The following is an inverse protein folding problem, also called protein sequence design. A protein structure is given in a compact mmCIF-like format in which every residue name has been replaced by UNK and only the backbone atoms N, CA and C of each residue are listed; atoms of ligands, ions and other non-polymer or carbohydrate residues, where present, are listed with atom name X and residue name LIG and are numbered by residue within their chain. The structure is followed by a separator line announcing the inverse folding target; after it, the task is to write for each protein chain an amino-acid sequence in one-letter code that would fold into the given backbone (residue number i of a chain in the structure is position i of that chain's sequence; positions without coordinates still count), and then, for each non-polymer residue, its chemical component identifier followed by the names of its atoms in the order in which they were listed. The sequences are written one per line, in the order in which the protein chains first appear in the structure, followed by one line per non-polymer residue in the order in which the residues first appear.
data_IF_210254595355
#
_entry.id   IF_210254595355
#
_cell.length_a   1.000
_cell.length_b   1.000
_cell.length_c   1.000
_cell.angle_alpha   90.00
_cell.angle_beta   90.00
_cell.angle_gamma   90.00
#
_symmetry.space_group_name_H-M   'P 1'
#
loop_
_entity.id
_entity.type
_entity.pdbx_description
1 polymer ?
#
# COMPACT_ATOMS: atom_id res chain seq x y z
N UNK A 1 -7.84 -11.88 2.41
CA UNK A 1 -6.77 -10.98 3.12
C UNK A 1 -6.75 -11.19 4.33
N UNK A 2 -8.23 -11.00 4.79
CA UNK A 2 -8.91 -11.73 6.32
C UNK A 2 -8.12 -12.57 6.44
N UNK A 3 -8.57 -13.74 5.84
CA UNK A 3 -7.93 -15.18 6.51
C UNK A 3 -6.49 -15.36 6.64
N UNK A 4 -5.36 -14.40 5.45
CA UNK A 4 -4.31 -14.78 5.65
C UNK A 4 -4.37 -13.58 6.86
N UNK A 5 -4.32 -12.50 7.54
CA UNK A 5 -4.13 -11.73 8.77
C UNK A 5 -4.45 -12.27 9.91
N UNK A 6 -5.56 -13.43 9.93
CA UNK A 6 -5.72 -13.95 11.00
C UNK A 6 -5.12 -15.06 11.59
N UNK A 7 -4.19 -15.92 10.45
CA UNK A 7 -3.25 -16.86 10.43
C UNK A 7 -1.94 -16.12 10.70
N UNK A 8 -1.18 -15.21 9.79
CA UNK A 8 -0.51 -14.13 10.82
C UNK A 8 -0.41 -13.88 12.05
N UNK A 9 -1.82 -13.69 12.83
CA UNK A 9 -1.95 -13.17 13.73
C UNK A 9 -1.36 -14.84 14.60
N UNK A 10 -2.23 -15.70 14.34
CA UNK A 10 -2.20 -16.60 15.03
C UNK A 10 -0.65 -17.31 15.54
N UNK A 11 0.36 -17.39 14.45
CA UNK A 11 1.65 -16.99 13.91
C UNK A 11 2.30 -16.63 15.20
N UNK A 12 1.95 -15.18 15.48
CA UNK A 12 2.80 -14.06 16.61
C UNK A 12 2.31 -14.44 17.96
N UNK A 13 1.09 -15.06 18.26
CA UNK A 13 0.83 -15.42 19.38
C UNK A 13 1.19 -16.54 19.67
N UNK A 14 1.45 -17.84 19.14
CA UNK A 14 2.20 -19.10 19.22
C UNK A 14 3.87 -18.63 19.52
N UNK A 15 4.02 -17.59 18.70
CA UNK A 15 5.81 -17.00 19.64
C UNK A 15 5.86 -16.02 20.20
N UNK A 16 4.68 -16.00 21.19
CA UNK A 16 4.96 -14.79 21.72
C UNK A 16 5.36 -13.94 21.55
N UNK A 17 4.78 -13.16 20.42
CA UNK A 17 5.59 -11.49 20.32
C UNK A 17 3.73 -11.18 20.24
N UNK A 18 3.96 -10.39 21.75
CA UNK A 18 2.94 -9.85 22.13
C UNK A 18 3.23 -8.79 22.47
N UNK A 19 2.52 -7.32 22.03
CA UNK A 19 3.14 -6.50 22.99
C UNK A 19 2.65 -6.00 24.36
N UNK A 20 3.46 -4.70 24.56
CA UNK A 20 2.75 -4.39 25.98
C UNK A 20 1.13 -4.11 26.46
N UNK A 21 0.21 -3.33 25.56
CA UNK A 21 -0.40 -3.69 24.82
C UNK A 21 -1.70 -4.85 24.91
N UNK A 22 -1.00 -5.83 24.82
CA UNK A 22 -1.83 -7.17 24.46
C UNK A 22 -2.26 -7.41 23.08
N UNK A 23 -1.72 -6.69 21.82
CA UNK A 23 -1.47 -6.50 20.91
C UNK A 23 -0.62 -7.37 19.73
N UNK A 24 -0.42 -8.62 18.94
CA UNK A 24 0.31 -9.05 18.40
C UNK A 24 0.97 -8.24 17.58
N UNK A 25 2.26 -8.21 17.91
CA UNK A 25 3.16 -7.92 16.89
C UNK A 25 3.47 -8.59 15.77
N UNK A 26 3.27 -7.86 14.70
CA UNK A 26 3.94 -8.33 13.02
C UNK A 26 4.97 -7.61 12.48
N UNK A 27 5.79 -8.70 12.27
CA UNK A 27 7.20 -7.67 10.63
C UNK A 27 5.87 -8.74 9.41
N UNK A 28 6.51 -7.20 8.71
CA UNK A 28 5.71 -7.13 7.52
C UNK A 28 6.75 -6.69 6.12
N UNK A 29 6.26 -7.06 4.88
CA UNK A 29 6.88 -6.58 3.89
C UNK A 29 6.25 -5.46 2.92
N UNK A 30 6.76 -4.53 1.99
CA UNK A 30 5.75 -3.63 1.42
C UNK A 30 5.85 -4.13 0.12
N UNK A 31 5.06 -4.16 -0.44
CA UNK A 31 4.83 -4.58 -1.98
C UNK A 31 4.24 -3.70 -2.83
N UNK A 32 4.96 -2.82 -3.90
CA UNK A 32 4.15 -2.06 -4.67
C UNK A 32 4.30 -2.49 -6.20
N UNK A 33 3.17 -2.59 -6.72
CA UNK A 33 2.88 -2.44 -8.13
C UNK A 33 2.54 -1.14 -9.03
N UNK A 34 3.58 -1.00 -9.97
CA UNK A 34 3.24 0.53 -10.24
C UNK A 34 4.41 0.46 -11.36
N UNK A 35 3.94 0.79 -12.45
CA UNK A 35 5.06 1.29 -13.33
C UNK A 35 6.39 1.52 -13.19
N UNK A 36 7.38 0.66 -13.29
CA UNK A 36 8.56 1.76 -12.90
C UNK A 36 8.87 2.62 -13.57
N UNK A 37 9.32 3.60 -13.21
CA UNK A 37 9.52 5.25 -13.69
C UNK A 37 10.74 5.23 -13.50
N UNK A 38 11.70 4.92 -14.81
CA UNK A 38 12.94 4.99 -14.77
C UNK A 38 13.36 6.20 -15.48
N UNK A 39 14.63 7.05 -14.66
CA UNK A 39 15.47 8.16 -14.83
C UNK A 39 15.07 9.81 -14.78
N UNK A 40 13.86 9.49 -15.38
CA UNK A 40 12.99 11.47 -15.48
C UNK A 40 11.85 11.41 -15.47
N UNK A 41 11.04 10.34 -15.48
CA UNK A 41 9.87 10.33 -15.47
C UNK A 41 8.72 9.71 -14.17
N UNK A 42 8.55 10.15 -12.72
CA UNK A 42 7.96 10.11 -11.82
C UNK A 42 6.90 10.57 -11.45
N UNK A 43 5.84 10.53 -12.48
CA UNK A 43 4.56 11.12 -12.50
C UNK A 43 3.55 10.14 -13.06
N UNK A 44 3.64 8.95 -12.29
CA UNK A 44 2.74 8.14 -12.13
C UNK A 44 1.04 8.77 -11.33
N UNK A 45 -0.03 8.25 -12.51
CA UNK A 45 -1.25 8.32 -12.16
C UNK A 45 -1.78 7.92 -11.06
N UNK A 46 -1.74 6.51 -11.36
CA UNK A 46 -1.79 5.39 -10.10
C UNK A 46 -0.61 4.93 -9.19
N UNK A 47 -1.30 4.20 -8.20
CA UNK A 47 -0.53 3.69 -7.70
C UNK A 47 -1.41 2.57 -6.84
N UNK A 48 -0.63 1.23 -6.52
CA UNK A 48 -1.21 0.32 -5.72
C UNK A 48 0.01 -0.05 -4.84
N UNK A 49 0.17 -0.16 -3.24
CA UNK A 49 0.63 -0.45 -2.48
C UNK A 49 0.03 -1.99 -1.48
N UNK A 50 1.21 -2.96 -1.20
CA UNK A 50 0.42 -4.00 -0.62
C UNK A 50 1.15 -4.55 0.65
N UNK A 51 0.39 -4.79 1.37
CA UNK A 51 1.27 -5.30 3.06
C UNK A 51 1.19 -6.67 2.97
N UNK A 52 2.46 -7.23 3.21
CA UNK A 52 2.59 -8.90 3.20
C UNK A 52 3.15 -9.19 4.40
N UNK A 53 2.20 -10.40 5.05
CA UNK A 53 2.89 -10.65 6.48
C UNK A 53 4.60 -11.45 6.16
N UNK A 54 5.11 -11.86 7.14
CA UNK A 54 6.53 -12.43 6.79
C UNK A 54 6.51 -13.52 6.89
N UNK A 55 5.51 -13.96 7.84
CA UNK A 55 5.75 -15.48 8.04
C UNK A 55 4.88 -16.44 7.03
N UNK A 56 3.69 -15.71 6.49
CA UNK A 56 2.76 -16.89 5.87
C UNK A 56 3.17 -16.67 4.28
N UNK A 57 4.02 -15.45 3.89
CA UNK A 57 3.80 -14.47 2.52
C UNK A 57 3.07 -14.08 1.74
N UNK A 58 1.63 -14.17 2.64
CA UNK A 58 0.56 -13.71 1.95
C UNK A 58 0.46 -12.25 2.48
N UNK A 59 -0.46 -11.98 1.55
CA UNK A 59 -0.80 -10.20 1.12
C UNK A 59 -2.06 -10.17 2.48
N UNK A 60 -1.96 -9.05 3.30
CA UNK A 60 -2.75 -8.87 4.20
C UNK A 60 -3.43 -7.43 4.52
N UNK A 61 -3.30 -6.52 3.59
CA UNK A 61 -3.61 -4.93 3.16
C UNK A 61 -3.32 -5.28 1.27
N UNK A 62 -4.02 -3.92 0.77
CA UNK A 62 -3.80 -3.65 -0.61
C UNK A 62 -4.47 -2.65 -0.69
N UNK A 63 -4.03 -1.02 -0.87
CA UNK A 63 -4.57 0.35 -1.14
C UNK A 63 -3.81 0.36 -2.81
N UNK A 64 -5.08 0.95 -3.15
CA UNK A 64 -4.86 2.10 -5.02
C UNK A 64 -4.90 3.53 -4.35
N UNK A 65 -3.89 4.36 -4.44
CA UNK A 65 -4.38 6.15 -4.93
C UNK A 65 -4.62 5.73 -6.31
N UNK A 66 -5.54 6.96 -6.60
CA UNK A 66 -5.45 7.38 -8.67
C UNK A 66 -5.56 8.50 -8.39
N UNK A 67 -4.98 9.57 -9.31
CA UNK A 67 -5.11 10.86 -9.23
C UNK A 67 -5.95 11.42 -10.95
N UNK A 68 -6.35 10.04 -11.23
CA UNK A 68 -6.74 9.95 -12.87
C UNK A 68 -8.48 9.38 -13.09
N UNK A 69 -9.26 10.14 -12.81
CA UNK A 69 -10.59 9.91 -13.87
C UNK A 69 -10.74 10.14 -15.33
N UNK A 70 -11.25 9.09 -16.34
CA UNK A 70 -11.16 9.50 -17.13
C UNK A 70 -12.82 10.18 -17.69
N UNK A 71 -13.83 10.51 -16.63
CA UNK A 71 -14.87 11.27 -17.02
C UNK A 71 -14.34 12.72 -16.09
N UNK A 72 -13.66 12.94 -15.67
CA UNK A 72 -13.18 14.00 -15.03
C UNK A 72 -12.42 14.52 -16.04
N UNK A 73 -11.80 14.26 -16.91
CA UNK A 73 -10.66 14.23 -17.38
C UNK A 73 -11.51 14.97 -18.79
N UNK A 74 -12.18 14.56 -19.51
CA UNK A 74 -12.69 14.78 -20.27
C UNK A 74 -13.90 15.57 -20.20
N UNK A 75 -14.40 15.92 -19.52
CA UNK A 75 -15.18 16.93 -18.26
C UNK A 75 -14.37 18.40 -18.36
N UNK A 76 -13.31 17.94 -17.97
CA UNK A 76 -12.01 19.34 -17.73
C UNK A 76 -11.85 19.79 -19.02
N UNK A 77 -11.40 18.81 -20.07
CA UNK A 77 -10.83 18.97 -21.26
C UNK A 77 -11.98 19.97 -22.28
N UNK A 78 -13.39 19.81 -22.20
CA UNK A 78 -14.87 20.30 -22.30
C UNK A 78 -15.23 21.83 -21.70
N UNK A 79 -14.05 22.20 -20.98
CA UNK A 79 -14.52 22.80 -20.01
C UNK A 79 -16.12 22.95 -19.33
N UNK A 80 -16.59 21.37 -19.07
CA UNK A 80 -17.67 21.27 -18.52
C UNK A 80 -17.65 20.73 -17.02
N UNK A 81 -18.71 20.77 -16.08
CA UNK A 81 -18.97 19.83 -14.73
C UNK A 81 -19.12 18.55 -15.21
N UNK A 82 -18.17 17.54 -14.70
CA UNK A 82 -18.63 16.32 -14.80
C UNK A 82 -19.58 15.38 -14.69
N UNK A 83 -19.91 14.66 -15.28
CA UNK A 83 -21.36 14.10 -14.94
C UNK A 83 -21.43 13.21 -13.77
N UNK A 84 -22.53 13.11 -13.31
CA UNK A 84 -22.46 12.33 -11.37
C UNK A 84 -21.96 11.18 -12.32
N UNK A 85 -20.78 10.42 -11.67
CA UNK A 85 -19.84 9.37 -11.86
C UNK A 85 -19.35 8.85 -10.38
N UNK A 86 -18.80 7.33 -10.39
CA UNK A 86 -18.46 6.76 -9.69
C UNK A 86 -16.89 7.03 -9.62
N UNK A 87 -16.34 7.93 -9.10
CA UNK A 87 -15.25 8.51 -9.53
C UNK A 87 -13.78 7.91 -8.99
N UNK A 88 -12.92 7.27 -9.25
CA UNK A 88 -12.07 6.72 -8.79
C UNK A 88 -10.74 8.00 -8.88
N UNK A 89 -10.82 9.05 -9.06
CA UNK A 89 -9.91 10.08 -8.25
C UNK A 89 -10.10 9.91 -7.03
N UNK A 90 -9.22 9.40 -5.88
CA UNK A 90 -8.86 9.26 -4.61
C UNK A 90 -7.89 9.77 -3.79
N UNK A 91 -6.94 10.63 -4.69
CA UNK A 91 -5.10 11.10 -4.53
C UNK A 91 -5.35 12.39 -5.22
N UNK A 92 -4.62 13.43 -4.14
CA UNK A 92 -4.27 14.69 -4.73
C UNK A 92 -2.84 15.05 -4.54
N UNK A 93 -2.12 14.90 -3.93
CA UNK A 93 -0.99 14.76 -3.75
C UNK A 93 0.07 14.39 -4.63
N UNK A 94 1.50 14.17 -4.57
CA UNK A 94 2.31 13.80 -5.18
C UNK A 94 2.52 12.56 -5.81
N UNK A 95 2.97 11.75 -6.97
CA UNK A 95 3.01 10.71 -7.45
C UNK A 95 3.71 9.91 -6.37
N UNK A 96 5.38 10.36 -5.99
CA UNK A 96 6.02 9.69 -5.15
C UNK A 96 5.21 9.64 -3.85
N UNK A 97 4.44 10.46 -2.84
CA UNK A 97 3.68 10.01 -1.76
C UNK A 97 2.32 9.36 -1.83
N UNK A 98 2.06 8.74 -2.51
CA UNK A 98 0.73 7.13 -2.76
C UNK A 98 1.21 6.23 -2.08
N UNK A 99 2.29 5.68 -2.32
CA UNK A 99 2.66 4.36 -1.49
C UNK A 99 2.93 4.36 -0.25
N UNK A 100 3.73 5.60 -0.03
CA UNK A 100 3.68 6.06 1.96
C UNK A 100 2.12 5.95 2.27
N UNK A 101 1.61 6.65 1.61
CA UNK A 101 0.44 6.70 2.16
C UNK A 101 -0.89 5.46 2.23
N UNK A 102 -0.17 4.73 1.26
CA UNK A 102 -1.09 3.21 1.39
C UNK A 102 -0.80 2.38 2.46
N UNK A 103 0.45 2.58 2.92
CA UNK A 103 0.81 2.13 3.79
C UNK A 103 0.60 2.10 5.36
N UNK A 104 1.07 4.06 5.53
CA UNK A 104 0.45 5.04 6.52
C UNK A 104 -1.16 3.98 6.82
N UNK A 105 -2.03 4.08 5.66
CA UNK A 105 -3.33 3.99 6.07
C UNK A 105 -3.51 1.96 6.37
N UNK A 106 -2.27 1.79 5.32
CA UNK A 106 -2.71 0.38 6.63
C UNK A 106 -2.14 -0.31 7.97
N UNK A 107 -1.09 0.64 8.23
CA UNK A 107 -0.98 0.68 9.44
C UNK A 107 -1.83 1.08 10.57
N UNK A 108 -2.36 2.21 10.19
CA UNK A 108 -3.59 2.96 10.78
C UNK A 108 -4.46 1.97 11.65
N UNK A 109 -5.04 1.73 10.56
CA UNK A 109 -6.10 0.10 10.26
C UNK A 109 -5.98 -1.06 10.87
N UNK A 110 -5.15 -1.84 11.14
CA UNK A 110 -4.63 -2.70 11.39
C UNK A 110 -5.20 -3.22 12.47
N UNK A 111 -5.33 -2.59 13.66
CA UNK A 111 -5.63 -3.00 14.60
C UNK A 111 -7.21 -2.95 14.64
N UNK A 112 -7.77 -2.21 14.10
CA UNK A 112 -9.49 -2.12 13.82
C UNK A 112 -9.62 -3.26 12.68
N UNK A 113 -8.88 -3.50 11.78
CA UNK A 113 -9.30 -4.59 11.12
C UNK A 113 -8.95 -5.97 11.71
N UNK A 114 -8.13 -6.48 12.19
CA UNK A 114 -7.08 -7.44 12.50
C UNK A 114 -7.16 -7.81 14.22
N UNK A 115 -6.74 -6.42 14.18
CA UNK A 115 -6.26 -7.19 16.59
C UNK A 115 -5.28 -7.29 16.20
N UNK A 116 -4.40 -6.17 15.54
CA UNK A 116 -2.52 -6.72 15.21
C UNK A 116 -1.89 -5.30 15.28
N UNK A 117 -0.63 -5.27 15.09
CA UNK A 117 0.04 -4.29 14.98
C UNK A 117 1.43 -4.16 14.34
N UNK A 118 1.74 -3.82 13.54
CA UNK A 118 3.02 -4.17 12.19
C UNK A 118 4.34 -3.00 13.14
N UNK A 119 5.02 -4.03 12.86
CA UNK A 119 6.59 -3.63 14.45
C UNK A 119 7.15 -2.97 13.28
N UNK A 120 7.93 -4.04 12.76
CA UNK A 120 8.90 -4.36 11.81
C UNK A 120 8.76 -3.93 10.29
N UNK A 121 8.90 -3.01 9.17
CA UNK A 121 8.69 -3.29 7.96
C UNK A 121 10.41 -3.70 7.52
N UNK A 122 10.35 -4.94 6.42
CA UNK A 122 11.34 -5.42 5.30
C UNK A 122 11.18 -4.97 4.23
N UNK A 123 11.96 -3.92 4.27
CA UNK A 123 12.06 -3.13 2.58
C UNK A 123 13.03 -3.82 1.58
N UNK A 124 12.90 -4.03 0.92
CA UNK A 124 13.69 -4.50 -0.68
C UNK A 124 14.69 -3.78 -0.97
N UNK A 125 15.84 -3.30 -0.36
CA UNK A 125 16.92 -2.79 -1.10
C UNK A 125 17.27 -3.00 -2.28
N UNK A 126 16.80 -2.65 -3.44
CA UNK A 126 17.05 -3.08 -5.05
C UNK A 126 18.45 -2.35 -5.10
N UNK A 127 19.77 -3.37 -4.82
CA UNK A 127 20.64 -2.59 -5.12
C UNK A 127 20.74 -2.56 -6.50
N UNK A 128 20.80 -1.20 -6.99
CA UNK A 128 21.06 -0.73 -8.52
C UNK A 128 22.76 -1.56 -9.09
N UNK A 129 22.38 -2.26 -9.25
CA UNK A 129 23.88 -3.01 -9.99
C UNK A 129 23.99 -2.24 -11.36
N UNK A 130 24.88 -1.07 -11.38
CA UNK A 130 25.39 -0.24 -12.06
C UNK A 130 26.03 -0.76 -12.85
N UNK A 131 26.25 -1.83 -13.36
CA UNK A 131 27.11 -2.69 -14.72
C UNK A 131 27.69 -1.57 -15.73
N UNK A 132 28.26 -0.81 -16.10
CA UNK A 132 28.75 0.35 -17.07
C UNK A 132 28.47 -1.21 -18.32
N UNK A 133 27.20 -0.25 -19.42
CA UNK A 133 28.20 -0.81 -21.00
C UNK A 133 28.68 0.92 -20.79
#
# INVERSE_FOLDING_TARGET
MYSAAIEEKQLAVQAGEIGLDGFPMLTVVDGCWVKRSYRNNYSSLSRTAAIVGFQTKKVIYMGVRNRYCMVCSRAAAANEQADRHCCSKNWHGSSSSMEANIIQEGFMKSVAMYGIKYTKIIGVEIAMNTRQF
#
